data_IF_283022932865
#
_entry.id   IF_283022932865
#
_cell.length_a   1.000
_cell.length_b   1.000
_cell.length_c   1.000
_cell.angle_alpha   90.00
_cell.angle_beta   90.00
_cell.angle_gamma   90.00
#
_symmetry.space_group_name_H-M   'P 1'
#
loop_
_entity.id
_entity.type
_entity.pdbx_description
1 polymer ?
#
# COMPACT_ATOMS: atom_id res chain seq x y z
N UNK A 1 -2.72 -13.21 -5.35
CA UNK A 1 -2.40 -11.92 -4.45
C UNK A 1 -1.62 -11.82 -3.38
N UNK A 2 -2.22 -12.90 -2.78
CA UNK A 2 -0.97 -13.31 -1.19
C UNK A 2 0.60 -13.12 -2.05
N UNK A 3 0.58 -14.26 -3.17
CA UNK A 3 1.66 -14.47 -3.36
C UNK A 3 2.59 -12.86 -3.91
N UNK A 4 1.63 -11.80 -4.86
CA UNK A 4 2.08 -10.66 -5.62
C UNK A 4 2.82 -9.82 -4.25
N UNK A 5 2.09 -10.11 -3.02
CA UNK A 5 2.19 -9.19 -1.93
C UNK A 5 3.86 -9.74 -1.63
N UNK A 6 3.98 -11.13 -1.28
CA UNK A 6 5.02 -11.58 -0.33
C UNK A 6 6.34 -10.93 -1.79
N UNK A 7 6.31 -11.81 -2.88
CA UNK A 7 7.06 -11.33 -3.77
C UNK A 7 7.72 -9.71 -4.07
N UNK A 8 6.31 -8.89 -3.83
CA UNK A 8 6.92 -7.16 -4.08
C UNK A 8 7.11 -7.01 -2.80
N UNK A 9 6.66 -6.96 -1.97
CA UNK A 9 7.29 -6.99 -0.81
C UNK A 9 8.29 -7.43 0.21
N UNK A 10 9.04 -8.30 -0.23
CA UNK A 10 9.89 -9.56 0.42
C UNK A 10 9.53 -10.17 1.57
N UNK A 11 8.49 -10.59 1.63
CA UNK A 11 7.86 -10.81 2.91
C UNK A 11 7.35 -12.27 3.01
N UNK A 12 6.84 -12.54 4.35
CA UNK A 12 6.32 -13.82 4.04
C UNK A 12 5.12 -14.29 5.40
N UNK A 13 4.18 -14.57 4.84
CA UNK A 13 2.43 -14.34 5.53
C UNK A 13 2.39 -12.77 6.25
N UNK A 14 1.50 -12.87 7.18
CA UNK A 14 1.00 -12.01 7.92
C UNK A 14 1.51 -11.23 8.75
N UNK A 15 2.30 -12.31 10.37
CA UNK A 15 3.10 -11.99 10.98
C UNK A 15 4.19 -12.79 10.84
N UNK A 16 4.25 -13.77 9.74
CA UNK A 16 5.69 -14.44 9.54
C UNK A 16 5.61 -15.26 8.78
N UNK A 17 6.80 -16.42 8.71
CA UNK A 17 6.64 -17.40 7.54
C UNK A 17 5.97 -18.55 8.21
N UNK A 18 5.80 -18.89 10.18
CA UNK A 18 4.98 -19.61 10.68
C UNK A 18 3.48 -19.47 10.47
N UNK A 19 2.88 -18.34 9.70
CA UNK A 19 1.58 -18.13 9.25
C UNK A 19 1.30 -19.68 8.52
N UNK A 20 2.30 -20.14 8.01
CA UNK A 20 2.19 -21.28 6.32
C UNK A 20 1.93 -23.12 7.69
N UNK A 21 2.36 -22.82 8.48
CA UNK A 21 2.71 -24.30 9.16
C UNK A 21 0.63 -24.43 9.97
N UNK A 22 0.29 -23.58 9.90
CA UNK A 22 -1.42 -24.03 10.29
C UNK A 22 -1.96 -24.62 9.50
N UNK A 23 -2.09 -24.20 8.34
CA UNK A 23 -2.41 -23.99 6.85
C UNK A 23 -2.44 -25.68 6.15
N UNK A 24 -3.72 -26.37 5.64
CA UNK A 24 -3.98 -27.83 5.03
C UNK A 24 -3.22 -27.92 3.70
N UNK A 25 -2.68 -27.13 2.88
CA UNK A 25 -1.63 -26.68 2.17
C UNK A 25 -0.68 -26.41 1.71
N UNK A 26 0.41 -26.60 3.14
CA UNK A 26 1.42 -26.35 3.47
C UNK A 26 1.53 -26.97 4.89
N UNK A 27 2.05 -28.87 4.15
CA UNK A 27 2.74 -29.29 5.07
C UNK A 27 4.10 -29.84 5.16
N UNK A 28 4.79 -30.06 6.58
CA UNK A 28 6.46 -30.34 6.45
C UNK A 28 6.86 -29.12 6.45
N UNK A 29 6.79 -28.11 6.68
CA UNK A 29 7.36 -26.94 6.71
C UNK A 29 7.25 -26.35 5.05
N UNK A 30 6.64 -26.92 4.23
CA UNK A 30 7.04 -25.99 2.76
C UNK A 30 6.38 -24.68 3.20
N UNK A 31 6.63 -23.89 1.95
CA UNK A 31 6.30 -22.50 1.98
C UNK A 31 6.04 -22.01 0.30
N UNK A 32 5.39 -21.40 0.18
CA UNK A 32 5.01 -20.47 -1.06
C UNK A 32 5.85 -20.10 -1.70
N UNK A 33 6.16 -20.21 -2.81
CA UNK A 33 7.27 -20.11 -3.75
C UNK A 33 7.77 -18.53 -3.33
N UNK A 34 6.54 -17.66 -3.37
CA UNK A 34 6.53 -16.20 -3.36
C UNK A 34 7.06 -15.56 -1.92
N UNK A 35 7.44 -16.68 -0.84
CA UNK A 35 7.85 -16.66 0.24
C UNK A 35 9.46 -16.84 0.41
N UNK A 36 10.05 -17.38 -0.50
CA UNK A 36 11.39 -17.83 -0.80
C UNK A 36 12.23 -16.41 -1.53
N UNK A 37 13.45 -16.30 -1.08
CA UNK A 37 14.48 -15.46 -1.81
C UNK A 37 15.07 -16.22 -2.84
N UNK A 38 14.69 -15.35 -4.01
CA UNK A 38 15.14 -16.19 -5.93
C UNK A 38 16.55 -16.75 -5.89
N UNK A 39 16.70 -18.12 -5.45
CA UNK A 39 17.53 -19.15 -6.03
C UNK A 39 17.48 -20.53 -5.75
N UNK A 40 17.10 -21.10 -6.95
CA UNK A 40 17.51 -21.85 -7.80
C UNK A 40 17.29 -23.58 -7.17
N UNK A 41 16.38 -24.07 -7.85
CA UNK A 41 15.95 -25.46 -7.53
C UNK A 41 15.77 -26.08 -6.55
N UNK A 42 16.08 -25.87 -5.25
CA UNK A 42 15.86 -26.51 -3.82
C UNK A 42 13.61 -26.27 -4.18
N UNK A 43 13.25 -26.54 -3.09
CA UNK A 43 11.93 -26.99 -2.58
C UNK A 43 11.76 -25.40 -1.46
N UNK A 44 11.18 -24.37 -2.29
CA UNK A 44 10.57 -23.67 -0.95
C UNK A 44 9.97 -24.14 0.36
N UNK A 45 10.84 -23.95 1.70
CA UNK A 45 10.72 -24.26 2.85
C UNK A 45 11.41 -23.67 3.94
N UNK A 46 10.57 -23.79 5.12
CA UNK A 46 11.49 -22.97 6.46
C UNK A 46 12.98 -23.66 6.46
N UNK A 47 13.44 -24.29 6.30
CA UNK A 47 14.45 -24.50 6.16
C UNK A 47 15.63 -24.24 5.29
N UNK A 48 14.88 -23.35 3.81
CA UNK A 48 16.00 -23.15 3.24
C UNK A 48 15.83 -21.06 3.37
N UNK A 49 16.04 -20.47 2.45
CA UNK A 49 16.36 -19.27 2.32
C UNK A 49 15.20 -18.68 1.90
N UNK A 50 14.21 -18.12 2.59
CA UNK A 50 13.29 -17.70 2.94
C UNK A 50 13.09 -16.13 3.53
N UNK A 51 11.86 -15.63 3.39
CA UNK A 51 11.51 -14.02 3.79
C UNK A 51 10.84 -14.37 5.66
N UNK A 52 12.10 -13.70 6.29
CA UNK A 52 11.43 -13.67 8.18
C UNK A 52 10.19 -12.96 8.24
N UNK A 53 10.15 -11.35 7.94
CA UNK A 53 9.35 -10.37 7.68
C UNK A 53 7.63 -10.66 7.97
N UNK A 54 7.31 -10.65 8.58
CA UNK A 54 5.60 -10.85 8.20
C UNK A 54 5.30 -9.40 7.22
N UNK A 55 4.42 -9.37 6.54
CA UNK A 55 3.79 -8.66 5.37
C UNK A 55 3.46 -7.63 5.99
N UNK A 56 2.59 -7.43 6.73
CA UNK A 56 1.72 -6.14 7.62
C UNK A 56 2.58 -5.79 8.21
N UNK A 57 4.03 -5.84 8.81
CA UNK A 57 5.04 -4.88 9.22
C UNK A 57 5.50 -4.40 8.14
N UNK A 58 6.00 -4.97 7.54
CA UNK A 58 6.77 -4.40 6.10
C UNK A 58 5.80 -3.33 5.48
N UNK A 59 4.78 -3.28 5.31
CA UNK A 59 3.02 -2.57 4.95
C UNK A 59 2.77 -1.55 5.87
N UNK A 60 2.92 -1.64 6.85
CA UNK A 60 2.37 -0.86 7.99
C UNK A 60 3.90 0.09 8.05
N UNK A 61 5.03 -0.19 7.39
CA UNK A 61 6.51 0.64 7.57
C UNK A 61 5.89 1.78 6.37
N UNK A 62 6.07 1.13 5.17
CA UNK A 62 5.88 1.57 3.79
C UNK A 62 4.76 2.80 3.98
N UNK A 63 2.97 2.33 4.36
CA UNK A 63 2.26 3.29 4.60
C UNK A 63 2.41 4.14 5.42
N UNK A 64 2.93 4.25 6.63
CA UNK A 64 3.46 5.51 7.38
C UNK A 64 4.27 5.81 7.05
N UNK A 65 5.18 5.91 5.90
CA UNK A 65 6.42 6.83 5.40
C UNK A 65 5.64 7.25 4.37
N UNK A 66 4.72 6.76 3.40
CA UNK A 66 4.21 7.12 2.39
C UNK A 66 2.76 8.61 2.80
N UNK A 67 1.98 7.89 3.87
CA UNK A 67 0.41 8.73 3.92
C UNK A 67 1.32 10.16 4.33
N UNK A 68 2.08 10.18 4.53
CA UNK A 68 2.93 11.93 5.02
C UNK A 68 2.75 12.64 3.41
N UNK A 69 3.69 12.16 2.63
CA UNK A 69 3.52 12.72 1.13
C UNK A 69 1.91 12.67 0.42
N UNK A 70 0.94 11.54 0.22
CA UNK A 70 -0.77 12.17 -0.32
C UNK A 70 -0.91 12.55 0.58
N UNK A 71 -1.23 12.67 2.06
CA UNK A 71 -1.74 13.66 2.73
C UNK A 71 -1.63 14.95 2.24
N UNK A 72 -0.27 14.91 2.28
CA UNK A 72 -0.10 17.09 1.64
C UNK A 72 -1.20 17.03 -0.09
N UNK A 73 -0.99 16.35 -0.43
CA UNK A 73 -1.21 16.46 -2.04
C UNK A 73 -2.83 16.51 -1.95
N UNK A 74 -3.34 15.70 -0.70
CA UNK A 74 -5.11 16.01 -0.71
C UNK A 74 -5.16 16.96 -0.24
N UNK A 75 -4.51 17.60 1.27
CA UNK A 75 -5.17 18.90 1.45
C UNK A 75 -4.69 20.48 0.55
N UNK A 76 -3.47 20.38 -0.34
CA UNK A 76 -3.44 21.12 -1.41
C UNK A 76 -4.17 21.39 -2.02
N UNK A 77 -4.98 20.23 -3.11
CA UNK A 77 -6.00 20.17 -3.62
C UNK A 77 -7.66 20.70 -3.28
N UNK A 78 -7.68 20.73 -1.96
CA UNK A 78 -9.12 21.08 -1.30
C UNK A 78 -9.07 22.42 -0.83
N UNK A 79 -7.99 22.93 -0.32
CA UNK A 79 -7.56 24.80 -0.60
C UNK A 79 -7.57 24.85 -1.96
N UNK A 80 -6.79 24.37 -3.28
CA UNK A 80 -7.28 25.25 -4.36
C UNK A 80 -8.93 24.98 -4.98
N UNK A 81 -9.14 24.07 -4.79
CA UNK A 81 -10.68 24.51 -4.53
C UNK A 81 -11.89 25.20 -4.33
N UNK A 82 -11.51 25.21 -2.90
CA UNK A 82 -11.43 26.46 -2.40
C UNK A 82 -11.91 27.68 -2.84
N UNK A 83 -10.79 27.70 -2.82
CA UNK A 83 -10.08 29.26 -3.80
C UNK A 83 -10.58 29.09 -5.38
N UNK A 84 -11.08 28.20 -5.62
CA UNK A 84 -11.73 28.06 -6.65
C UNK A 84 -13.39 28.34 -6.83
N UNK A 85 -14.01 27.75 -6.07
CA UNK A 85 -14.94 28.30 -5.16
C UNK A 85 -15.62 29.76 -5.22
N UNK A 86 -14.70 30.25 -4.26
CA UNK A 86 -14.80 32.04 -3.44
C UNK A 86 -14.56 32.78 -5.20
N UNK A 87 -13.55 32.38 -5.60
CA UNK A 87 -13.17 33.38 -6.98
C UNK A 87 -14.70 33.00 -7.86
N UNK A 88 -15.29 32.20 -8.37
CA UNK A 88 -16.10 31.51 -9.34
C UNK A 88 -17.28 32.35 -8.43
N UNK A 89 -17.80 32.53 -6.97
CA UNK A 89 -18.11 33.00 -6.21
C UNK A 89 -18.60 34.92 -6.45
N UNK A 90 -17.24 35.44 -6.80
CA UNK A 90 -17.25 36.44 -6.54
C UNK A 90 -17.38 37.18 -8.36
N UNK A 91 -16.86 36.76 -9.12
CA UNK A 91 -17.14 36.53 -10.75
C UNK A 91 -18.49 36.87 -10.70
N UNK A 92 -19.09 35.76 -10.61
CA UNK A 92 -20.78 35.56 -10.45
C UNK A 92 -21.60 36.53 -9.96
N UNK A 93 -21.06 37.28 -8.98
CA UNK A 93 -21.80 38.56 -8.30
C UNK A 93 -21.11 39.65 -9.07
N UNK A 94 -20.15 39.96 -9.56
CA UNK A 94 -19.75 41.23 -10.42
C UNK A 94 -20.52 40.95 -11.75
N UNK A 95 -20.57 40.20 -12.29
CA UNK A 95 -20.97 39.69 -13.60
C UNK A 95 -22.63 39.50 -13.37
N UNK A 96 -23.80 39.61 -12.34
CA UNK A 96 -25.06 39.97 -11.87
C UNK A 96 -25.04 41.61 -11.68
N UNK A 97 -23.80 42.40 -11.12
CA UNK A 97 -23.95 43.83 -11.45
C UNK A 97 -24.12 44.30 -12.28
N UNK A 98 -23.20 43.91 -12.96
CA UNK A 98 -23.34 44.72 -14.59
C UNK A 98 -24.26 44.72 -15.11
N UNK A 99 -25.39 43.24 -15.45
CA UNK A 99 -26.12 43.09 -15.93
C UNK A 99 -27.40 43.58 -15.56
N UNK A 100 -27.59 44.46 -13.98
CA UNK A 100 -28.87 45.51 -13.75
C UNK A 100 -28.68 46.71 -14.15
N UNK A 101 -27.60 47.57 -14.38
CA UNK A 101 -27.13 49.03 -14.68
C UNK A 101 -27.21 48.43 -16.42
#
# INVERSE_FOLDING_TARGET
MIDDIQSRFACCGANGPGDWTNNTNYTNGSLPESCCKQDIGEQCSASGPHYIRGCVEIITDELRNSVSYLGSLVITLVVVQIIGLIFSCLLLGQRRRYNYV
#
